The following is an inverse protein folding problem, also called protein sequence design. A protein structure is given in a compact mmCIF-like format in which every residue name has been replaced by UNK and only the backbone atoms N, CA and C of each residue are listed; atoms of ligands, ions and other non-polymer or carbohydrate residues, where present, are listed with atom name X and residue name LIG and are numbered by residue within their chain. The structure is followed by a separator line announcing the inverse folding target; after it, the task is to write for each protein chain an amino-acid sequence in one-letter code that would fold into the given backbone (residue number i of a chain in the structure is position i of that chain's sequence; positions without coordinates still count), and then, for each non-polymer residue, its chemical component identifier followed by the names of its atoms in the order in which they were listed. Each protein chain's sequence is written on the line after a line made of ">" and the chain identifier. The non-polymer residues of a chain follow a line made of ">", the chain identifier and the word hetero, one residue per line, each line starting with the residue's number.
data_IF_022160230475
#
_entry.id   IF_022160230475
#
_cell.length_a   1.000
_cell.length_b   1.000
_cell.length_c   1.000
_cell.angle_alpha   90.00
_cell.angle_beta   90.00
_cell.angle_gamma   90.00
#
_symmetry.space_group_name_H-M   'P 1'
#
loop_
_entity.id
_entity.type
_entity.pdbx_description
1 polymer ?
#
# COMPACT_ATOMS: atom_id res chain seq x y z
N UNK A 1 82.70 5.06 -14.85
CA UNK A 1 81.65 5.32 -14.32
C UNK A 1 80.56 4.90 -13.74
N UNK A 2 80.10 4.74 -12.70
CA UNK A 2 78.82 3.82 -12.62
C UNK A 2 77.66 4.09 -12.54
N UNK A 3 76.82 3.10 -13.16
CA UNK A 3 75.62 3.47 -13.71
C UNK A 3 74.80 3.40 -12.65
N UNK A 4 74.32 3.80 -12.19
CA UNK A 4 73.02 3.68 -11.10
C UNK A 4 71.56 3.70 -11.64
N UNK A 5 70.99 2.82 -11.54
CA UNK A 5 69.51 2.62 -12.19
C UNK A 5 68.60 2.64 -11.17
N UNK A 6 68.14 3.85 -10.75
CA UNK A 6 66.88 4.29 -10.12
C UNK A 6 65.98 3.83 -10.33
N UNK A 7 65.73 2.58 -9.81
CA UNK A 7 64.27 1.85 -9.95
C UNK A 7 63.26 2.62 -9.18
N UNK A 8 62.28 3.22 -10.56
CA UNK A 8 61.19 4.00 -9.50
C UNK A 8 60.44 2.34 -9.06
N UNK A 9 59.86 2.38 -7.26
CA UNK A 9 58.45 1.39 -6.99
C UNK A 9 57.55 2.63 -7.51
N UNK A 10 56.81 1.78 -8.28
CA UNK A 10 55.47 1.68 -8.34
C UNK A 10 54.78 1.50 -7.02
N UNK A 11 54.18 2.19 -5.87
CA UNK A 11 52.77 2.24 -4.90
C UNK A 11 52.32 1.79 -5.16
N UNK A 12 51.55 0.55 -5.73
CA UNK A 12 50.36 0.42 -5.44
C UNK A 12 49.37 0.91 -4.77
N UNK A 13 49.00 2.23 -4.69
CA UNK A 13 47.78 2.72 -3.55
C UNK A 13 46.75 1.43 -4.28
N UNK A 14 46.45 0.53 -3.40
CA UNK A 14 45.23 0.10 -3.38
C UNK A 14 44.61 1.02 -2.18
N UNK A 15 43.89 2.00 -2.84
CA UNK A 15 42.99 2.45 -1.99
C UNK A 15 41.86 1.32 -1.01
N UNK A 16 41.88 1.16 0.33
CA UNK A 16 40.70 0.89 0.78
C UNK A 16 39.24 0.81 0.20
N UNK A 17 39.00 0.02 -0.64
CA UNK A 17 37.28 0.42 -1.48
C UNK A 17 36.28 -0.27 -0.13
N UNK A 18 35.42 1.12 -0.23
CA UNK A 18 34.42 0.75 1.21
C UNK A 18 33.28 -1.18 0.54
N UNK A 19 34.00 -1.66 1.93
CA UNK A 19 33.03 -3.33 1.41
C UNK A 19 31.58 -2.67 1.13
N UNK A 20 31.15 -3.26 0.09
CA UNK A 20 29.54 -3.09 -0.05
C UNK A 20 28.45 -3.93 1.23
N UNK A 21 27.62 -3.76 1.90
CA UNK A 21 27.15 -3.33 2.99
C UNK A 21 26.30 -5.10 2.55
N UNK A 22 25.38 -5.29 3.48
CA UNK A 22 24.91 -6.84 3.20
C UNK A 22 23.82 -6.69 2.98
N UNK A 23 22.86 -7.45 1.98
CA UNK A 23 21.31 -7.48 2.36
C UNK A 23 20.79 -7.41 3.47
N UNK A 24 19.93 -6.57 3.62
CA UNK A 24 19.32 -6.54 4.94
C UNK A 24 17.20 -6.20 5.04
N UNK A 25 17.32 -7.01 5.98
CA UNK A 25 15.76 -5.92 6.03
C UNK A 25 16.01 -4.78 7.79
N UNK A 26 15.60 -3.90 7.41
CA UNK A 26 15.45 -2.71 8.22
C UNK A 26 14.16 -2.65 8.73
N UNK A 27 13.75 -1.60 9.88
CA UNK A 27 12.59 -1.23 10.59
C UNK A 27 11.70 -0.50 9.68
N UNK A 28 10.02 -0.98 9.71
CA UNK A 28 9.48 -0.31 8.72
C UNK A 28 9.20 -1.25 7.70
N UNK A 29 9.86 -2.98 7.65
CA UNK A 29 9.57 -4.13 6.29
C UNK A 29 10.49 -3.94 5.66
N UNK A 30 11.07 -2.68 5.15
CA UNK A 30 12.35 -2.25 4.07
C UNK A 30 13.21 -3.32 4.18
N UNK A 31 13.56 -3.70 2.92
CA UNK A 31 14.55 -4.55 2.35
C UNK A 31 15.29 -3.92 1.28
N UNK A 32 16.66 -3.57 1.74
CA UNK A 32 17.75 -3.29 0.80
C UNK A 32 18.53 -4.55 0.25
N UNK A 33 18.71 -4.67 -1.31
CA UNK A 33 19.44 -5.82 -1.94
C UNK A 33 20.84 -5.01 -2.04
N UNK A 34 21.76 -5.53 -1.96
CA UNK A 34 23.15 -4.27 -2.33
C UNK A 34 24.08 -5.40 -2.86
N UNK A 35 23.57 -6.84 -3.02
CA UNK A 35 24.55 -7.85 -3.45
C UNK A 35 24.23 -8.22 -4.92
N UNK A 36 23.51 -7.66 -5.62
CA UNK A 36 23.21 -7.60 -7.11
C UNK A 36 22.38 -6.29 -7.71
N UNK A 37 22.86 -6.20 -8.86
CA UNK A 37 21.68 -4.92 -9.55
C UNK A 37 21.10 -5.59 -10.75
N UNK A 38 20.61 -7.06 -10.58
CA UNK A 38 19.27 -7.58 -10.85
C UNK A 38 18.18 -7.44 -10.41
N UNK A 39 17.03 -7.23 -10.81
CA UNK A 39 15.97 -6.64 -9.87
C UNK A 39 15.23 -8.60 -10.15
N UNK A 40 15.39 -9.07 -10.84
CA UNK A 40 15.04 -10.71 -10.83
C UNK A 40 15.50 -11.40 -9.48
N UNK A 41 16.82 -11.23 -8.97
CA UNK A 41 17.50 -11.67 -8.38
C UNK A 41 17.53 -11.14 -6.82
N UNK A 42 17.33 -9.90 -6.95
CA UNK A 42 16.87 -8.99 -5.78
C UNK A 42 15.31 -9.42 -5.39
N UNK A 43 14.52 -9.81 -6.06
CA UNK A 43 13.34 -9.88 -6.05
C UNK A 43 13.22 -11.09 -5.03
N UNK A 44 14.16 -12.20 -5.42
CA UNK A 44 14.27 -13.66 -4.60
C UNK A 44 15.06 -13.61 -3.37
N UNK A 45 15.64 -12.85 -3.34
CA UNK A 45 16.68 -12.28 -1.72
C UNK A 45 15.49 -11.32 -0.97
N UNK A 46 14.86 -10.75 -1.80
CA UNK A 46 14.05 -10.03 -0.95
C UNK A 46 12.64 -10.59 -0.37
N UNK A 47 12.27 -11.45 -1.09
CA UNK A 47 11.37 -12.61 -0.57
C UNK A 47 11.37 -13.32 0.60
N UNK A 48 12.96 -13.90 0.28
CA UNK A 48 13.35 -14.81 1.38
C UNK A 48 13.52 -14.06 2.96
N UNK A 49 13.90 -12.62 2.72
CA UNK A 49 13.98 -11.86 3.93
C UNK A 49 12.93 -11.05 4.58
N UNK A 50 11.97 -10.81 3.72
CA UNK A 50 10.42 -10.60 3.95
C UNK A 50 9.33 -12.00 4.37
N UNK A 51 10.26 -13.52 4.59
CA UNK A 51 9.84 -14.60 4.33
C UNK A 51 8.05 -14.62 4.31
N UNK A 52 8.20 -14.12 2.84
CA UNK A 52 6.71 -14.26 2.09
C UNK A 52 7.40 -13.36 0.49
N UNK A 53 6.37 -12.49 0.23
CA UNK A 53 6.10 -11.66 -0.93
C UNK A 53 7.28 -10.51 -0.48
N UNK A 54 8.11 -9.84 -1.05
CA UNK A 54 8.55 -9.04 -1.08
C UNK A 54 8.10 -7.80 -2.18
N UNK A 55 7.58 -6.42 -1.83
CA UNK A 55 7.44 -5.39 -3.48
C UNK A 55 8.29 -4.65 -3.60
N UNK A 56 8.71 -4.23 -4.59
CA UNK A 56 9.66 -3.33 -5.59
C UNK A 56 9.17 -1.99 -5.32
N UNK A 57 9.80 -1.33 -4.07
CA UNK A 57 9.68 0.18 -3.98
C UNK A 57 10.75 1.04 -4.59
N UNK A 58 11.77 0.90 -5.08
CA UNK A 58 12.78 1.29 -6.05
C UNK A 58 12.30 1.82 -7.48
N UNK A 59 10.95 2.06 -7.86
CA UNK A 59 10.51 2.09 -9.12
C UNK A 59 10.17 3.85 -9.41
N UNK A 60 9.39 3.80 -10.65
CA UNK A 60 9.47 5.03 -11.12
C UNK A 60 8.30 6.16 -10.48
N UNK A 61 7.30 5.04 -9.83
CA UNK A 61 6.08 6.08 -9.26
C UNK A 61 6.38 6.22 -7.82
N UNK A 62 7.67 5.96 -7.40
CA UNK A 62 7.97 6.14 -5.73
C UNK A 62 8.05 7.81 -5.70
N UNK A 63 7.34 7.89 -4.38
CA UNK A 63 7.21 9.16 -4.16
C UNK A 63 9.18 9.78 -3.50
N UNK A 64 9.59 8.77 -3.42
CA UNK A 64 11.22 9.18 -3.29
C UNK A 64 11.89 9.26 -4.34
N UNK A 65 11.73 9.36 -5.16
CA UNK A 65 12.37 9.33 -6.54
C UNK A 65 13.15 10.48 -6.81
N UNK A 66 12.28 11.95 -6.26
CA UNK A 66 12.91 13.34 -6.07
C UNK A 66 14.04 13.92 -4.85
N UNK A 67 14.05 12.84 -3.95
CA UNK A 67 15.53 13.02 -3.17
C UNK A 67 16.66 13.05 -3.66
N UNK A 68 17.20 14.21 -3.51
CA UNK A 68 18.57 13.97 -4.51
C UNK A 68 20.26 13.59 -3.78
N UNK A 69 19.66 12.48 -2.88
CA UNK A 69 20.46 11.81 -2.41
C UNK A 69 21.10 10.53 -2.97
N UNK A 70 22.33 10.87 -4.15
CA UNK A 70 22.69 9.42 -4.89
C UNK A 70 23.34 8.55 -2.89
N UNK A 71 22.75 7.51 -3.21
CA UNK A 71 23.27 6.64 -2.05
C UNK A 71 24.66 6.40 -2.25
N UNK A 72 25.75 6.34 -1.55
CA UNK A 72 26.93 5.96 -1.44
C UNK A 72 27.52 4.23 -2.46
N UNK A 73 25.95 3.50 -2.13
CA UNK A 73 26.16 2.27 -2.33
C UNK A 73 25.09 2.14 -3.43
N UNK A 74 24.47 1.70 -4.32
CA UNK A 74 23.67 1.61 -5.53
C UNK A 74 23.28 0.45 -4.72
N UNK A 75 21.60 0.16 -4.58
CA UNK A 75 20.71 -1.09 -3.76
C UNK A 75 19.51 -1.07 -4.71
N UNK A 76 19.14 -1.98 -4.42
CA UNK A 76 17.08 -2.22 -4.79
C UNK A 76 16.66 -2.56 -3.88
N UNK A 77 15.58 -1.35 -3.61
CA UNK A 77 14.92 -1.37 -2.85
C UNK A 77 13.54 -2.08 -2.47
N UNK A 78 12.68 -2.66 -1.50
CA UNK A 78 11.54 -3.18 -1.56
C UNK A 78 10.86 -3.04 -0.14
N UNK A 79 9.77 -3.43 -0.09
CA UNK A 79 9.20 -3.22 1.23
C UNK A 79 8.36 -4.60 1.35
N UNK A 80 8.48 -5.54 2.70
CA UNK A 80 7.53 -6.37 3.17
C UNK A 80 5.95 -6.00 3.52
N UNK A 81 5.48 -5.09 3.52
CA UNK A 81 4.13 -4.33 4.19
C UNK A 81 3.49 -3.77 2.51
N UNK A 82 2.00 -4.38 2.22
CA UNK A 82 1.52 -4.24 1.41
C UNK A 82 0.83 -2.80 1.06
N UNK A 83 0.65 -2.37 2.31
CA UNK A 83 0.23 -1.19 2.35
C UNK A 83 0.94 -0.29 2.47
N UNK A 84 1.98 -0.15 2.91
CA UNK A 84 3.08 0.96 2.47
C UNK A 84 4.08 0.70 1.10
N UNK A 85 4.30 -0.42 0.53
CA UNK A 85 4.58 -0.77 -0.90
C UNK A 85 3.36 0.18 -1.83
N UNK A 86 1.57 0.11 -1.78
CA UNK A 86 1.39 0.32 -2.07
C UNK A 86 1.33 1.65 -2.24
N UNK A 87 1.65 2.69 -1.30
CA UNK A 87 2.19 3.97 -0.52
C UNK A 87 3.23 4.58 -1.76
N UNK A 88 4.24 3.81 -1.75
CA UNK A 88 5.56 3.70 -1.93
C UNK A 88 5.18 3.77 -3.84
N UNK A 89 4.25 3.67 -4.52
CA UNK A 89 3.87 3.35 -5.88
C UNK A 89 4.10 1.85 -6.44
N UNK A 90 4.41 0.90 -5.54
CA UNK A 90 4.29 -0.55 -6.33
C UNK A 90 2.99 -0.90 -7.12
N UNK A 91 2.69 -1.06 -8.24
CA UNK A 91 1.38 -1.27 -8.73
C UNK A 91 0.57 -2.79 -8.80
N UNK A 92 1.55 -3.36 -8.33
CA UNK A 92 1.04 -4.78 -7.54
C UNK A 92 0.43 -4.70 -6.61
N UNK A 93 0.99 -4.23 -5.56
CA UNK A 93 0.38 -3.92 -4.38
C UNK A 93 -0.87 -3.06 -4.03
N UNK A 94 -0.68 -1.59 -4.78
CA UNK A 94 -1.92 -0.73 -5.52
C UNK A 94 -3.19 -1.53 -5.65
N UNK A 95 -2.96 -3.07 -6.88
CA UNK A 95 -4.24 -3.42 -7.08
C UNK A 95 -4.37 -4.86 -6.14
N UNK A 96 -3.72 -5.32 -5.30
CA UNK A 96 -4.10 -6.21 -4.39
C UNK A 96 -4.66 -5.29 -2.96
N UNK A 97 -4.35 -4.41 -2.98
CA UNK A 97 -5.07 -2.98 -1.98
C UNK A 97 -6.64 -2.91 -2.27
N UNK A 98 -6.52 -2.36 -3.69
CA UNK A 98 -7.78 -1.88 -4.07
C UNK A 98 -8.77 -2.97 -4.21
N UNK A 99 -8.14 -4.26 -4.65
CA UNK A 99 -9.18 -5.59 -4.66
C UNK A 99 -9.51 -6.07 -2.94
N UNK A 100 -8.85 -6.10 -2.37
CA UNK A 100 -9.42 -5.93 -0.73
C UNK A 100 -10.52 -4.46 -0.39
N UNK A 101 -10.09 -3.54 -0.83
CA UNK A 101 -10.72 -2.52 -0.15
C UNK A 101 -12.12 -2.91 -1.31
N UNK A 102 -12.23 -3.27 -2.49
CA UNK A 102 -13.55 -3.66 -3.24
C UNK A 102 -14.54 -4.75 -2.35
N UNK A 103 -13.68 -5.51 -2.05
CA UNK A 103 -14.39 -6.80 -1.31
C UNK A 103 -14.82 -6.65 0.14
N UNK A 104 -14.02 -5.74 1.15
CA UNK A 104 -14.82 -5.08 1.94
C UNK A 104 -15.71 -4.20 1.71
N UNK A 105 -16.31 -3.44 0.95
CA UNK A 105 -17.00 -2.34 0.39
C UNK A 105 -18.43 -3.75 0.41
N UNK A 106 -18.34 -4.41 -0.79
CA UNK A 106 -19.15 -5.55 -1.02
C UNK A 106 -19.71 -6.28 -0.09
N UNK A 107 -19.11 -6.54 1.02
CA UNK A 107 -19.59 -7.34 2.68
C UNK A 107 -20.19 -6.26 3.28
N UNK A 108 -19.47 -4.87 3.37
CA UNK A 108 -20.25 -3.94 3.87
C UNK A 108 -21.88 -3.80 3.36
N UNK A 109 -21.98 -3.42 2.51
CA UNK A 109 -23.06 -3.30 1.58
C UNK A 109 -24.08 -4.38 1.70
N UNK A 110 -23.78 -5.93 1.85
CA UNK A 110 -24.20 -6.80 2.24
C UNK A 110 -24.91 -6.85 3.42
N UNK A 111 -23.92 -6.79 4.52
CA UNK A 111 -24.64 -6.31 5.81
C UNK A 111 -24.96 -5.42 6.11
N UNK A 112 -25.30 -3.91 5.81
CA UNK A 112 -26.05 -2.56 5.65
C UNK A 112 -27.57 -3.42 4.88
N UNK A 113 -27.81 -4.00 3.71
CA UNK A 113 -29.12 -4.26 2.63
C UNK A 113 -29.57 -5.62 3.87
N UNK A 114 -28.95 -6.10 4.68
CA UNK A 114 -29.53 -7.31 5.71
C UNK A 114 -29.93 -6.51 6.86
N UNK A 115 -29.16 -5.87 7.51
CA UNK A 115 -29.41 -4.74 8.55
C UNK A 115 -31.21 -4.18 8.43
N UNK A 116 -30.87 -3.49 6.97
CA UNK A 116 -32.33 -3.38 6.59
C UNK A 116 -33.43 -3.46 6.39
N UNK A 117 -33.50 -4.65 6.29
CA UNK A 117 -34.76 -5.44 6.16
C UNK A 117 -35.19 -6.33 7.13
N UNK A 118 -34.06 -6.61 8.05
CA UNK A 118 -34.26 -6.48 9.79
C UNK A 118 -35.06 -5.88 10.36
N UNK A 119 -34.63 -4.32 10.40
CA UNK A 119 -35.28 -3.68 10.81
C UNK A 119 -36.91 -3.12 10.20
N UNK A 120 -36.76 -3.48 8.68
CA UNK A 120 -38.19 -3.35 8.29
C UNK A 120 -39.17 -4.22 8.85
N UNK A 121 -38.72 -5.52 9.00
CA UNK A 121 -39.93 -6.70 9.08
C UNK A 121 -40.11 -6.24 10.75
N UNK A 122 -39.16 -6.27 11.61
CA UNK A 122 -39.28 -5.50 12.98
C UNK A 122 -39.81 -4.22 13.45
N UNK A 123 -39.80 -2.90 12.30
CA UNK A 123 -40.55 -2.09 12.95
C UNK A 123 -42.00 -2.42 13.33
N UNK A 124 -42.07 -1.44 14.13
CA UNK A 124 -43.98 -1.20 15.21
C UNK A 124 -45.01 -0.50 13.45
N UNK A 125 -45.28 -1.21 12.50
CA UNK A 125 -45.98 -0.77 11.57
C UNK A 125 -47.11 1.05 12.31
N UNK A 126 -47.10 1.12 13.61
CA UNK A 126 -47.42 2.30 13.91
C UNK A 126 -46.49 3.24 14.18
N UNK A 127 -45.78 2.92 14.05
CA UNK A 127 -44.21 4.34 14.48
C UNK A 127 -43.47 4.00 13.23
N UNK A 128 -43.02 5.48 13.17
CA UNK A 128 -41.89 5.68 12.29
C UNK A 128 -40.61 5.34 12.98
N UNK A 129 -40.03 4.45 12.33
CA UNK A 129 -38.27 4.20 12.83
C UNK A 129 -37.43 5.09 11.59
N UNK A 130 -36.54 4.81 12.12
CA UNK A 130 -35.60 5.78 11.53
C UNK A 130 -33.83 5.69 11.80
N UNK A 131 -33.00 5.23 11.10
CA UNK A 131 -31.73 5.21 11.00
C UNK A 131 -30.53 5.90 10.29
N UNK A 132 -29.14 6.10 10.95
CA UNK A 132 -28.79 6.92 9.81
C UNK A 132 -27.34 6.07 10.11
N UNK A 133 -27.24 6.00 8.84
CA UNK A 133 -25.43 5.66 8.64
C UNK A 133 -24.84 6.37 7.79
N UNK A 134 -23.11 6.09 8.25
CA UNK A 134 -22.24 7.44 7.27
C UNK A 134 -21.21 6.35 6.98
N UNK A 135 -21.14 5.94 5.27
CA UNK A 135 -20.10 4.86 4.58
C UNK A 135 -18.70 5.79 4.69
N UNK A 136 -17.82 4.85 4.57
CA UNK A 136 -16.27 5.31 4.93
C UNK A 136 -16.20 6.56 3.80
N UNK A 137 -16.75 6.70 2.68
CA UNK A 137 -16.27 7.51 1.75
C UNK A 137 -16.98 8.79 2.14
N UNK A 138 -17.77 9.17 3.26
CA UNK A 138 -18.86 10.30 3.73
C UNK A 138 -20.22 10.23 2.88
N UNK A 139 -20.07 9.40 2.56
CA UNK A 139 -21.86 8.74 2.27
C UNK A 139 -22.79 8.68 2.89
N UNK A 140 -23.87 9.38 3.37
CA UNK A 140 -25.08 9.76 4.13
C UNK A 140 -26.07 8.68 3.58
N UNK A 141 -26.52 7.28 4.77
CA UNK A 141 -27.72 6.46 4.20
C UNK A 141 -28.87 6.79 5.35
N UNK A 142 -29.56 7.49 5.40
CA UNK A 142 -31.10 7.57 5.88
C UNK A 142 -32.08 6.51 5.57
N UNK A 143 -32.51 5.70 6.37
CA UNK A 143 -33.55 4.54 6.19
C UNK A 143 -34.73 4.82 7.34
N UNK A 144 -35.82 5.13 6.97
CA UNK A 144 -37.01 5.55 7.38
C UNK A 144 -38.14 3.99 7.49
N UNK A 145 -38.94 3.75 8.30
CA UNK A 145 -39.66 2.77 8.11
C UNK A 145 -40.95 2.70 8.72
N UNK A 146 -42.39 2.90 7.94
CA UNK A 146 -43.85 2.76 8.48
C UNK A 146 -44.48 2.36 8.04
N UNK A 147 -45.56 1.38 8.52
CA UNK A 147 -46.30 0.67 7.96
C UNK A 147 -45.68 -0.47 7.16
N UNK A 148 -44.50 -1.11 7.12
CA UNK A 148 -44.13 -2.36 6.22
C UNK A 148 -43.02 -1.27 4.96
N UNK A 149 -43.74 -0.32 4.84
CA UNK A 149 -42.58 0.30 4.13
C UNK A 149 -41.33 1.12 4.05
N UNK A 150 -40.82 1.20 3.46
CA UNK A 150 -39.50 1.46 3.77
C UNK A 150 -39.27 2.62 2.53
N UNK A 151 -38.47 3.88 3.35
CA UNK A 151 -37.73 4.90 2.40
C UNK A 151 -36.20 5.12 2.34
N UNK A 152 -35.62 5.39 1.46
CA UNK A 152 -34.13 5.19 1.49
C UNK A 152 -33.91 6.13 1.02
N UNK A 153 -32.57 7.56 1.89
CA UNK A 153 -31.81 8.97 1.10
C UNK A 153 -30.70 8.91 1.10
N UNK A 154 -30.29 8.93 0.20
CA UNK A 154 -28.70 9.02 0.15
C UNK A 154 -27.99 9.83 -0.25
N UNK A 155 -27.30 10.72 -0.04
CA UNK A 155 -26.37 12.35 0.21
C UNK A 155 -25.07 11.65 0.10
N UNK A 156 -24.14 11.93 -1.35
CA UNK A 156 -23.29 11.99 -1.09
C UNK A 156 -22.26 13.23 -0.65
N UNK A 157 -21.02 12.73 -0.76
CA UNK A 157 -19.81 13.65 -0.57
C UNK A 157 -20.26 15.27 -1.51
N UNK A 158 -20.35 15.06 -2.34
CA UNK A 158 -20.53 15.80 -3.20
C UNK A 158 -22.19 16.74 -2.92
N UNK A 159 -22.67 16.84 -2.32
CA UNK A 159 -24.23 17.25 -1.68
C UNK A 159 -25.23 16.91 -2.82
N UNK A 160 -25.18 16.03 -4.22
CA UNK A 160 -26.06 15.07 -4.27
C UNK A 160 -26.40 14.24 -3.67
N UNK A 161 -27.80 14.06 -3.81
CA UNK A 161 -28.54 12.93 -3.17
C UNK A 161 -29.99 12.28 -3.77
N UNK A 162 -30.53 11.33 -3.11
CA UNK A 162 -31.44 10.66 -3.75
C UNK A 162 -32.36 9.94 -2.92
N UNK A 163 -33.85 10.24 -3.35
CA UNK A 163 -34.45 9.46 -2.33
C UNK A 163 -35.26 8.42 -2.86
N UNK A 164 -35.48 7.32 -2.66
CA UNK A 164 -36.17 6.13 -3.26
C UNK A 164 -37.04 5.58 -2.02
N UNK A 165 -38.66 4.64 -2.45
CA UNK A 165 -39.35 4.55 -1.23
C UNK A 165 -39.98 3.23 -2.10
N UNK A 166 -40.75 2.61 -1.26
CA UNK A 166 -41.27 1.13 -1.46
C UNK A 166 -43.25 1.33 -2.21
#
# INVERSE_FOLDING_TARGET
>A
MKRVIVGAMAIALIGCVPKQPQDEKSAGGYVNIYSTSSVAIAQDRADKLCGGKAYLTDNENSPNRYYSYKPTFPKIEFNCDIEMAAYLGNEEAKKIKMKRIEEAYKEMYKAQYELKEVRRKNADPKKLESYTERDPDGTIRSYSFLNGKSCESIVYPDGTGKTTCD
#
